data_IF_876841577623
#
_entry.id   IF_876841577623
#
_cell.length_a   1.000
_cell.length_b   1.000
_cell.length_c   1.000
_cell.angle_alpha   90.00
_cell.angle_beta   90.00
_cell.angle_gamma   90.00
#
_symmetry.space_group_name_H-M   'P 1'
#
loop_
_entity.id
_entity.type
_entity.pdbx_description
1 polymer ?
#
# COMPACT_ATOMS: atom_id res chain seq x y z
N UNK A 1 -66.33 -11.60 -26.59
CA UNK A 1 -65.29 -11.03 -26.61
C UNK A 1 -64.51 -11.63 -27.32
N UNK A 2 -64.10 -12.05 -28.84
CA UNK A 2 -63.04 -13.16 -29.57
C UNK A 2 -62.37 -12.48 -29.81
N UNK A 3 -61.09 -13.03 -28.84
CA UNK A 3 -59.55 -12.60 -28.98
C UNK A 3 -59.30 -13.20 -30.28
N UNK A 4 -58.83 -12.53 -31.56
CA UNK A 4 -58.02 -12.97 -32.39
C UNK A 4 -56.61 -12.91 -32.26
N UNK A 5 -56.32 -14.10 -33.01
CA UNK A 5 -54.90 -14.60 -33.14
C UNK A 5 -54.01 -13.28 -33.41
N UNK A 6 -54.35 -12.40 -34.48
CA UNK A 6 -54.01 -11.16 -34.62
C UNK A 6 -53.59 -10.20 -33.67
N UNK A 7 -55.02 -10.05 -32.34
CA UNK A 7 -54.85 -9.09 -32.04
C UNK A 7 -53.83 -9.39 -30.10
N UNK A 8 -53.55 -10.75 -30.65
CA UNK A 8 -52.84 -11.44 -29.18
C UNK A 8 -51.80 -11.39 -29.40
N UNK A 9 -51.07 -11.38 -31.28
CA UNK A 9 -50.01 -11.09 -31.77
C UNK A 9 -49.05 -9.53 -31.13
N UNK A 10 -50.34 -8.85 -31.62
CA UNK A 10 -50.22 -7.38 -31.31
C UNK A 10 -49.69 -7.15 -29.62
N UNK A 11 -50.11 -7.45 -28.87
CA UNK A 11 -50.29 -7.48 -27.33
C UNK A 11 -49.16 -7.84 -27.10
N UNK A 12 -48.79 -9.19 -27.17
CA UNK A 12 -47.25 -9.67 -27.07
C UNK A 12 -46.25 -8.95 -27.39
N UNK A 13 -46.32 -8.18 -28.83
CA UNK A 13 -45.11 -7.43 -29.07
C UNK A 13 -44.81 -6.03 -28.70
N UNK A 14 -46.06 -5.45 -28.12
CA UNK A 14 -46.13 -4.41 -27.31
C UNK A 14 -45.52 -4.55 -25.93
N UNK A 15 -46.10 -5.61 -25.38
CA UNK A 15 -45.64 -6.30 -24.43
C UNK A 15 -44.28 -6.54 -23.74
N UNK A 16 -43.63 -7.02 -24.71
CA UNK A 16 -42.10 -7.39 -24.94
C UNK A 16 -41.59 -5.96 -25.42
N UNK A 17 -41.55 -5.27 -25.78
CA UNK A 17 -40.90 -3.74 -26.27
C UNK A 17 -40.89 -2.83 -24.92
N UNK A 18 -41.98 -3.11 -24.35
CA UNK A 18 -42.57 -2.70 -23.19
C UNK A 18 -41.51 -2.59 -21.71
N UNK A 19 -41.34 -4.34 -22.05
CA UNK A 19 -40.63 -4.68 -20.91
C UNK A 19 -38.99 -4.63 -21.12
N UNK A 20 -38.24 -4.59 -22.51
CA UNK A 20 -37.10 -4.73 -23.16
C UNK A 20 -36.65 -3.43 -22.70
N UNK A 21 -37.66 -2.53 -23.23
CA UNK A 21 -37.44 -1.08 -22.97
C UNK A 21 -36.90 -0.84 -21.35
N UNK A 22 -37.78 -1.33 -20.07
CA UNK A 22 -37.78 -0.67 -18.72
C UNK A 22 -36.73 -1.76 -18.27
N UNK A 23 -35.99 -3.07 -18.62
CA UNK A 23 -35.14 -3.70 -18.48
C UNK A 23 -33.64 -2.64 -18.70
N UNK A 24 -33.61 -2.28 -20.23
CA UNK A 24 -32.60 -1.58 -20.34
C UNK A 24 -32.38 -0.13 -19.89
N UNK A 25 -33.81 0.46 -19.58
CA UNK A 25 -33.59 1.52 -18.23
C UNK A 25 -33.45 1.55 -16.97
N UNK A 26 -33.64 0.12 -16.29
CA UNK A 26 -33.20 -0.35 -15.20
C UNK A 26 -31.63 -0.69 -15.00
N UNK A 27 -31.19 -1.46 -15.85
CA UNK A 27 -29.62 -1.81 -16.33
C UNK A 27 -28.17 -0.35 -16.29
N UNK A 28 -29.03 0.88 -16.80
CA UNK A 28 -28.74 1.98 -17.05
C UNK A 28 -28.94 2.40 -15.36
N UNK A 29 -29.87 2.57 -15.24
CA UNK A 29 -29.85 3.21 -13.44
C UNK A 29 -28.95 2.39 -13.03
N UNK A 30 -28.82 1.03 -12.72
CA UNK A 30 -27.63 0.34 -12.31
C UNK A 30 -26.67 0.43 -12.43
N UNK A 31 -26.08 0.40 -13.55
CA UNK A 31 -24.81 0.93 -13.88
C UNK A 31 -24.03 2.41 -13.46
N UNK A 32 -25.09 3.29 -13.21
CA UNK A 32 -24.41 4.32 -13.01
C UNK A 32 -24.33 4.95 -11.38
N UNK A 33 -24.14 3.49 -10.54
CA UNK A 33 -23.98 3.60 -9.38
C UNK A 33 -22.33 4.19 -9.08
N UNK A 34 -22.28 5.72 -8.05
CA UNK A 34 -20.58 6.40 -8.09
C UNK A 34 -20.03 5.89 -7.29
N UNK A 35 -21.01 5.07 -6.46
CA UNK A 35 -19.63 3.90 -5.59
C UNK A 35 -18.34 3.48 -5.89
N UNK A 36 -18.87 2.61 -7.23
CA UNK A 36 -17.80 2.16 -8.32
C UNK A 36 -16.65 2.80 -8.10
N UNK A 37 -16.83 3.89 -9.17
CA UNK A 37 -15.62 5.21 -9.69
C UNK A 37 -14.91 5.27 -8.85
N UNK A 38 -15.82 5.92 -7.32
CA UNK A 38 -15.23 6.57 -6.00
C UNK A 38 -14.25 5.28 -5.12
N UNK A 39 -14.46 3.67 -5.20
CA UNK A 39 -13.86 2.49 -4.64
C UNK A 39 -12.93 2.60 -5.94
N UNK A 40 -12.64 2.99 -6.80
CA UNK A 40 -11.89 2.50 -8.01
C UNK A 40 -10.61 3.90 -7.63
N UNK A 41 -10.97 5.00 -7.41
CA UNK A 41 -10.45 6.39 -6.94
C UNK A 41 -9.65 6.07 -5.61
N UNK A 42 -10.04 5.73 -4.99
CA UNK A 42 -10.03 5.27 -3.58
C UNK A 42 -8.89 3.88 -3.66
N UNK A 43 -9.18 2.77 -4.15
CA UNK A 43 -7.60 1.74 -4.25
C UNK A 43 -6.63 2.42 -4.94
N UNK A 44 -6.63 3.32 -6.02
CA UNK A 44 -5.84 3.80 -6.48
C UNK A 44 -5.05 4.99 -5.58
N UNK A 45 -5.83 5.81 -4.62
CA UNK A 45 -5.05 6.61 -3.63
C UNK A 45 -4.42 5.51 -3.23
N UNK A 46 -5.13 5.01 -2.01
CA UNK A 46 -4.44 3.84 -1.38
C UNK A 46 -3.17 2.84 -1.92
N UNK A 47 -3.46 2.59 -2.97
CA UNK A 47 -1.97 2.18 -3.97
C UNK A 47 -1.05 3.35 -4.03
N UNK A 48 -1.39 3.95 -4.36
CA UNK A 48 -0.29 5.38 -4.34
C UNK A 48 0.50 5.77 -3.36
N UNK A 49 -0.33 5.88 -2.00
CA UNK A 49 0.11 6.46 -0.44
C UNK A 49 0.51 5.35 -0.12
N UNK A 50 0.66 3.86 -0.09
CA UNK A 50 1.35 2.87 -0.10
C UNK A 50 2.94 2.86 -0.75
N UNK A 51 2.58 3.31 -2.33
CA UNK A 51 4.12 3.25 -3.05
C UNK A 51 4.59 4.53 -2.38
N UNK A 52 4.16 5.57 -1.78
CA UNK A 52 4.64 6.20 -1.46
C UNK A 52 5.21 6.39 -0.16
N UNK A 53 4.71 5.81 0.76
CA UNK A 53 5.10 5.02 1.66
C UNK A 53 6.16 4.15 1.93
N UNK A 54 6.38 3.40 0.72
CA UNK A 54 7.18 2.38 0.43
C UNK A 54 8.50 3.00 -0.25
N UNK A 55 8.78 4.63 -0.15
CA UNK A 55 9.76 5.28 -0.78
C UNK A 55 10.41 6.23 0.34
N UNK A 56 9.47 6.20 1.48
CA UNK A 56 10.10 6.63 3.11
C UNK A 56 10.34 5.88 3.89
N UNK A 57 11.81 5.89 4.48
CA UNK A 57 11.70 4.33 5.42
C UNK A 57 10.25 4.53 6.47
N UNK A 58 9.02 4.53 6.41
CA UNK A 58 8.12 3.96 7.30
C UNK A 58 7.73 5.27 7.65
N UNK A 59 8.32 6.46 7.46
CA UNK A 59 7.78 7.79 8.19
C UNK A 59 9.27 8.80 7.92
N UNK A 60 9.03 10.10 8.30
CA UNK A 60 9.83 11.07 8.17
C UNK A 60 11.23 10.26 8.95
N UNK A 61 12.27 10.07 8.73
CA UNK A 61 13.59 9.64 9.33
C UNK A 61 13.92 10.60 10.44
N UNK A 62 13.93 9.86 11.93
CA UNK A 62 14.48 11.28 12.80
C UNK A 62 15.77 11.73 12.21
N UNK A 63 15.43 12.45 13.23
CA UNK A 63 17.16 13.36 13.20
C UNK A 63 18.34 13.32 13.60
N UNK A 64 19.33 12.95 12.55
CA UNK A 64 20.29 11.98 13.14
C UNK A 64 21.14 12.47 14.04
N UNK A 65 21.20 13.48 14.26
CA UNK A 65 21.79 14.36 15.44
C UNK A 65 20.87 14.35 16.55
N UNK A 66 20.15 13.79 17.39
CA UNK A 66 19.20 13.25 18.65
C UNK A 66 19.19 11.74 18.24
N UNK A 67 20.10 11.15 18.83
CA UNK A 67 20.26 10.22 19.73
C UNK A 67 19.03 9.45 20.46
N UNK A 68 18.06 10.01 20.97
CA UNK A 68 16.95 9.29 22.10
C UNK A 68 15.78 9.28 20.67
N UNK A 69 15.81 10.38 19.33
CA UNK A 69 14.83 9.82 18.41
C UNK A 69 14.94 8.75 17.35
N UNK A 70 16.70 8.98 17.34
CA UNK A 70 17.11 7.63 16.74
C UNK A 70 16.65 6.34 17.42
N UNK A 71 17.35 6.17 18.52
CA UNK A 71 17.03 4.81 19.28
C UNK A 71 15.56 4.81 19.47
N UNK A 72 14.28 5.78 19.89
CA UNK A 72 12.74 5.78 19.85
C UNK A 72 12.52 4.85 18.10
N UNK A 73 12.64 5.30 17.39
CA UNK A 73 12.70 4.97 15.70
C UNK A 73 13.07 3.72 15.56
N UNK A 74 14.39 3.32 16.22
CA UNK A 74 14.95 2.02 15.74
C UNK A 74 14.21 0.60 16.97
N UNK A 75 13.61 1.12 17.77
CA UNK A 75 12.85 0.55 18.90
C UNK A 75 11.85 -0.16 18.06
N UNK A 76 10.72 0.97 17.47
CA UNK A 76 9.48 1.58 16.75
C UNK A 76 9.64 0.09 15.07
N UNK A 77 10.57 0.22 14.87
CA UNK A 77 10.61 -0.37 13.56
C UNK A 77 11.15 -2.17 13.59
N UNK A 78 11.79 -2.44 14.79
CA UNK A 78 11.93 -3.76 15.27
C UNK A 78 10.35 -4.51 15.74
N UNK A 79 9.61 -3.47 16.67
CA UNK A 79 8.64 -4.03 16.89
C UNK A 79 7.36 -4.34 15.81
N UNK A 80 7.50 -3.28 14.58
CA UNK A 80 6.57 -3.57 14.01
C UNK A 80 7.20 -4.56 13.00
N UNK A 81 8.54 -4.64 12.73
CA UNK A 81 9.09 -5.84 12.13
C UNK A 81 8.34 -7.28 12.65
N UNK A 82 8.32 -7.43 13.89
CA UNK A 82 8.22 -8.94 14.96
C UNK A 82 7.05 -8.66 14.44
N UNK A 83 5.94 -7.78 14.56
CA UNK A 83 4.61 -8.24 14.33
C UNK A 83 4.30 -8.36 13.01
N UNK A 84 4.67 -8.43 12.03
CA UNK A 84 4.34 -8.36 10.78
C UNK A 84 4.57 -9.70 10.57
N UNK A 85 6.26 -9.86 11.07
CA UNK A 85 6.85 -11.04 11.18
C UNK A 85 5.61 -12.56 11.62
N UNK A 86 5.50 -11.96 12.79
CA UNK A 86 4.32 -12.56 13.58
C UNK A 86 2.97 -12.70 13.05
N UNK A 87 2.69 -11.78 12.12
CA UNK A 87 1.15 -12.23 11.60
C UNK A 87 1.50 -12.70 9.36
N UNK A 88 3.05 -13.45 9.89
CA UNK A 88 3.16 -14.18 8.22
C UNK A 88 3.39 -13.05 7.60
N UNK A 89 3.78 -11.97 7.30
CA UNK A 89 4.06 -11.01 6.26
C UNK A 89 5.49 -10.78 6.26
N UNK A 90 5.95 -11.78 6.19
CA UNK A 90 7.56 -11.54 5.60
C UNK A 90 8.27 -10.47 5.01
N UNK A 91 7.59 -9.81 3.68
CA UNK A 91 8.19 -9.38 2.93
C UNK A 91 7.96 -7.73 3.40
N UNK A 92 7.21 -7.63 4.49
CA UNK A 92 6.97 -6.25 5.10
C UNK A 92 8.07 -6.08 5.99
N UNK A 93 7.94 -6.84 7.05
CA UNK A 93 8.09 -7.69 8.27
C UNK A 93 9.96 -7.25 8.05
N UNK A 94 10.08 -7.98 6.70
CA UNK A 94 12.09 -7.51 6.85
C UNK A 94 12.45 -6.44 6.49
N UNK A 95 11.55 -5.41 5.47
CA UNK A 95 11.55 -4.58 5.21
C UNK A 95 11.82 -3.39 6.72
N UNK A 96 11.13 -3.30 7.63
CA UNK A 96 11.40 -2.80 9.14
C UNK A 96 12.19 -3.45 9.57
N UNK A 97 12.53 -4.81 9.99
CA UNK A 97 14.01 -4.83 10.27
C UNK A 97 15.27 -3.84 9.56
N UNK A 98 14.78 -4.43 8.31
CA UNK A 98 16.16 -3.42 7.36
C UNK A 98 16.69 -2.17 7.73
N UNK A 99 15.51 -1.44 7.83
CA UNK A 99 15.11 -0.03 8.30
C UNK A 99 15.84 0.19 9.79
N UNK A 100 15.77 -0.66 10.38
CA UNK A 100 16.35 -0.31 12.13
C UNK A 100 17.77 -0.48 11.86
N UNK A 101 18.07 -1.76 10.94
CA UNK A 101 19.31 -1.88 10.66
C UNK A 101 20.70 -0.72 10.23
N UNK A 102 19.76 0.62 9.61
CA UNK A 102 20.42 1.15 8.89
C UNK A 102 20.67 2.16 10.05
N UNK A 103 20.24 2.30 11.21
CA UNK A 103 20.04 3.68 11.95
C UNK A 103 21.05 2.99 12.97
N UNK A 104 21.56 2.02 13.30
CA UNK A 104 22.06 1.69 14.11
C UNK A 104 23.82 1.69 14.14
N UNK A 105 24.24 2.74 14.44
CA UNK A 105 25.63 2.90 14.51
C UNK A 105 26.61 1.59 14.87
N UNK A 106 25.91 0.42 15.15
CA UNK A 106 27.05 -1.03 15.77
C UNK A 106 25.95 -1.72 14.68
N UNK A 107 25.75 -1.84 13.61
CA UNK A 107 25.38 -2.72 13.09
C UNK A 107 25.49 -4.58 13.20
N UNK A 108 26.69 -4.80 13.92
CA UNK A 108 27.33 -6.05 14.18
C UNK A 108 26.90 -6.97 15.78
N UNK A 109 26.67 -5.98 16.81
CA UNK A 109 25.80 -6.74 17.75
C UNK A 109 24.39 -6.83 17.61
N UNK A 110 23.97 -6.07 16.92
CA UNK A 110 22.26 -6.69 15.93
C UNK A 110 21.96 -7.49 15.76
N UNK A 111 22.78 -7.48 14.47
CA UNK A 111 22.73 -9.05 13.82
C UNK A 111 22.51 -10.23 14.75
N UNK A 112 24.14 -10.02 15.81
CA UNK A 112 24.28 -11.50 16.67
C UNK A 112 22.93 -11.17 17.20
N UNK A 113 22.48 -10.33 17.97
CA UNK A 113 20.94 -10.71 18.53
C UNK A 113 19.98 -11.09 17.72
N UNK A 114 19.76 -10.32 17.08
CA UNK A 114 18.29 -10.85 15.32
C UNK A 114 18.78 -12.77 14.82
N UNK A 115 19.97 -12.56 14.73
CA UNK A 115 20.14 -14.77 14.69
C UNK A 115 20.23 -14.98 15.71
N UNK A 116 20.03 -14.70 17.00
CA UNK A 116 19.54 -15.25 18.17
C UNK A 116 18.05 -15.30 18.39
N UNK A 117 17.20 -14.40 18.39
CA UNK A 117 16.11 -14.25 18.42
C UNK A 117 15.16 -15.00 16.95
N UNK A 118 15.82 -15.07 15.67
CA UNK A 118 14.95 -15.16 14.19
C UNK A 118 15.39 -16.46 14.05
N UNK A 119 14.71 -17.20 13.36
CA UNK A 119 14.62 -18.26 12.29
C UNK A 119 15.47 -18.14 11.29
N UNK A 120 16.59 -19.24 11.00
CA UNK A 120 17.46 -18.81 9.90
C UNK A 120 16.99 -18.48 8.52
N UNK A 121 16.01 -18.98 7.69
CA UNK A 121 15.43 -18.56 6.82
C UNK A 121 15.22 -17.04 6.46
N UNK A 122 14.40 -16.37 7.72
CA UNK A 122 14.10 -15.15 7.75
C UNK A 122 15.17 -14.06 8.02
N UNK A 123 16.36 -14.59 8.43
CA UNK A 123 17.78 -13.91 8.52
C UNK A 123 18.21 -13.67 7.17
N UNK A 124 18.25 -14.76 6.67
CA UNK A 124 18.70 -14.91 4.82
C UNK A 124 17.74 -13.64 4.37
N UNK A 125 16.98 -13.92 4.24
CA UNK A 125 15.78 -12.93 3.42
C UNK A 125 16.45 -11.32 4.06
N UNK A 126 16.51 -10.95 5.19
CA UNK A 126 17.12 -9.81 5.68
C UNK A 126 18.32 -9.31 5.14
N UNK A 127 19.42 -10.18 4.93
CA UNK A 127 20.38 -10.39 4.24
C UNK A 127 20.44 -10.05 2.99
N UNK A 128 19.17 -10.81 2.21
CA UNK A 128 19.75 -10.40 0.73
C UNK A 128 18.80 -8.84 0.63
N UNK A 129 17.94 -8.59 1.28
CA UNK A 129 17.01 -6.72 1.47
C UNK A 129 18.28 -5.60 1.78
N UNK A 130 18.87 -6.04 2.52
CA UNK A 130 19.52 -5.01 3.36
C UNK A 130 20.24 -4.41 2.19
N UNK A 131 21.15 -4.58 1.44
CA UNK A 131 21.73 -3.70 0.06
C UNK A 131 20.58 -2.80 -0.49
N UNK A 132 18.99 -3.43 -0.96
CA UNK A 132 18.59 -2.98 -1.51
C UNK A 132 17.90 -1.77 -0.82
N UNK A 133 17.69 -2.06 0.88
CA UNK A 133 17.11 -0.79 2.14
C UNK A 133 18.36 -0.29 2.08
N UNK A 134 19.68 -0.07 1.92
CA UNK A 134 20.47 0.82 1.96
C UNK A 134 21.14 2.03 0.61
N UNK A 135 20.30 1.52 -0.23
CA UNK A 135 20.24 2.67 -1.28
C UNK A 135 19.15 3.05 -1.35
N UNK A 136 18.01 2.69 -0.93
CA UNK A 136 16.72 3.66 -1.06
C UNK A 136 16.75 4.28 0.26
N UNK A 137 17.52 3.87 1.23
CA UNK A 137 17.81 5.46 2.27
C UNK A 137 19.15 6.44 1.66
N UNK A 138 19.95 6.23 1.30
CA UNK A 138 20.58 7.19 0.50
C UNK A 138 20.01 7.52 -0.36
N UNK A 139 19.06 6.92 -1.39
CA UNK A 139 18.66 8.02 -2.18
C UNK A 139 16.83 8.92 -1.56
N UNK A 140 16.71 7.97 -0.64
CA UNK A 140 15.67 9.34 0.44
C UNK A 140 16.59 10.32 1.14
N UNK A 141 17.59 10.06 1.38
CA UNK A 141 18.65 11.10 2.57
C UNK A 141 19.09 12.25 1.08
N UNK A 142 18.85 11.97 -0.01
CA UNK A 142 19.55 12.74 -1.52
C UNK A 142 18.06 13.43 -1.58
N UNK A 143 17.08 13.03 -1.57
CA UNK A 143 15.73 13.42 -1.90
C UNK A 143 15.64 14.70 -0.83
N UNK A 144 15.35 14.08 0.24
CA UNK A 144 15.31 15.43 0.93
C UNK A 144 16.29 16.66 1.58
N UNK A 145 17.50 15.77 0.94
CA UNK A 145 18.72 17.33 0.70
C UNK A 145 18.41 18.28 -0.27
N UNK A 146 17.68 17.84 -1.33
CA UNK A 146 17.48 18.83 -2.37
C UNK A 146 15.89 19.77 -2.16
N UNK A 147 15.33 19.06 -1.21
CA UNK A 147 13.77 20.15 -0.92
C UNK A 147 14.62 21.15 0.16
N UNK A 148 15.99 21.38 0.54
CA UNK A 148 16.50 22.44 1.28
C UNK A 148 16.48 23.41 0.55
N UNK A 149 16.55 23.53 -0.21
CA UNK A 149 17.67 24.12 -1.51
C UNK A 149 16.81 25.33 -2.73
N UNK A 150 15.72 25.34 -2.58
CA UNK A 150 14.77 26.22 -3.42
C UNK A 150 14.19 27.16 -2.23
N UNK A 151 14.03 27.81 -1.44
CA UNK A 151 13.48 28.55 -0.86
C UNK A 151 14.90 30.12 -0.54
N UNK A 152 15.68 30.11 -1.31
CA UNK A 152 16.67 31.41 -0.72
C UNK A 152 16.73 31.55 -2.22
N UNK A 153 16.27 32.10 -3.09
CA UNK A 153 16.34 33.14 -3.98
C UNK A 153 15.35 33.27 -4.62
N UNK A 154 14.01 34.80 -3.88
CA UNK A 154 13.98 35.51 -4.46
C UNK A 154 13.27 36.69 -3.95
#
# INVERSE_FOLDING_TARGET
>A
MEITRATLGIAVGIAGTLFLGYCVYFDQQRRKDPQFKKKLRERRQKAQQNASRSRTLGGPLPDMSDHEAMQRFFLQQIQLGEELLAAGDLEAGVEHLGQAVTVCGQTQQLLSVLQQTMPAPIFHMLLKKLPEVSERLRASMKANSSSLHEDDVE
#
